data_IF_739137320510
#
_entry.id   IF_739137320510
#
_cell.length_a   1.000
_cell.length_b   1.000
_cell.length_c   1.000
_cell.angle_alpha   90.00
_cell.angle_beta   90.00
_cell.angle_gamma   90.00
#
_symmetry.space_group_name_H-M   'P 1'
#
loop_
_entity.id
_entity.type
_entity.pdbx_description
1 polymer ?
#
# COMPACT_ATOMS: atom_id res chain seq x y z
N UNK A 1 -18.98 19.11 3.25
CA UNK A 1 -19.20 19.05 5.06
C UNK A 1 -17.70 18.64 6.01
N UNK A 2 -16.70 19.18 6.43
CA UNK A 2 -15.90 18.32 7.26
C UNK A 2 -16.26 17.19 8.10
N UNK A 3 -17.18 16.39 8.49
CA UNK A 3 -17.68 15.60 8.84
C UNK A 3 -16.86 14.57 8.62
N UNK A 4 -15.53 13.93 7.84
CA UNK A 4 -15.02 13.23 7.28
C UNK A 4 -13.63 13.07 8.39
N UNK A 5 -13.66 11.41 8.96
CA UNK A 5 -12.55 10.93 9.91
C UNK A 5 -11.58 11.01 9.08
N UNK A 6 -11.50 11.00 7.33
CA UNK A 6 -10.37 10.91 6.81
C UNK A 6 -9.91 12.12 5.49
N UNK A 7 -8.79 12.35 5.43
CA UNK A 7 -8.66 13.66 4.21
C UNK A 7 -8.15 12.70 2.81
N UNK A 8 -7.75 12.97 1.78
CA UNK A 8 -7.23 12.33 0.90
C UNK A 8 -6.10 13.25 -0.04
N UNK A 9 -4.61 12.81 -0.02
CA UNK A 9 -3.90 12.80 -0.35
C UNK A 9 -3.47 12.25 -1.77
N UNK A 10 -2.86 13.39 -3.06
CA UNK A 10 -2.76 12.83 -4.24
C UNK A 10 -1.37 13.61 -4.54
N UNK A 11 -0.27 12.79 -5.06
CA UNK A 11 0.76 12.59 -4.93
C UNK A 11 1.10 12.66 -6.69
N UNK A 12 2.02 13.36 -7.30
CA UNK A 12 2.48 13.14 -9.01
C UNK A 12 3.87 12.66 -8.65
N UNK A 13 4.53 12.04 -9.48
CA UNK A 13 6.07 12.43 -9.30
C UNK A 13 6.34 11.79 -10.66
N UNK A 14 6.97 13.61 -10.74
CA UNK A 14 7.60 14.03 -11.43
C UNK A 14 9.18 13.36 -11.71
N UNK A 15 9.93 13.36 -13.00
CA UNK A 15 11.66 13.70 -13.59
C UNK A 15 11.91 14.98 -13.47
N UNK A 16 13.03 14.96 -13.33
CA UNK A 16 13.54 16.33 -13.84
C UNK A 16 13.22 17.88 -14.95
N UNK A 17 12.70 17.23 -16.54
CA UNK A 17 12.10 17.61 -16.98
C UNK A 17 10.41 17.58 -17.08
N UNK A 18 10.20 17.19 -15.93
CA UNK A 18 8.87 17.35 -15.38
C UNK A 18 7.47 16.47 -16.23
N UNK A 19 8.50 15.69 -16.56
CA UNK A 19 7.51 14.43 -17.43
C UNK A 19 7.15 13.48 -15.85
N UNK A 20 5.76 12.90 -15.44
CA UNK A 20 4.98 12.57 -14.69
C UNK A 20 5.39 11.05 -14.89
N UNK A 21 6.20 10.40 -13.95
CA UNK A 21 6.65 8.94 -13.74
C UNK A 21 5.20 7.82 -13.10
N UNK A 22 5.13 8.85 -12.12
CA UNK A 22 4.11 8.09 -11.44
C UNK A 22 3.22 8.87 -10.10
N UNK A 23 2.30 8.39 -9.69
CA UNK A 23 0.90 8.90 -9.10
C UNK A 23 0.90 7.98 -8.25
N UNK A 24 0.21 8.88 -7.07
CA UNK A 24 -0.67 8.18 -5.83
C UNK A 24 -1.59 8.87 -5.54
N UNK A 25 -2.67 7.76 -4.79
CA UNK A 25 -3.77 8.49 -3.80
C UNK A 25 -3.97 7.81 -2.44
N UNK A 26 -3.72 8.65 -1.44
CA UNK A 26 -3.36 7.98 -0.41
C UNK A 26 -4.71 8.25 1.08
N UNK A 27 -5.18 7.89 1.58
CA UNK A 27 -6.29 8.68 2.83
C UNK A 27 -5.44 8.86 4.54
N UNK A 28 -5.85 9.86 4.76
CA UNK A 28 -5.56 10.10 6.01
C UNK A 28 -6.29 10.04 7.23
N UNK A 29 -5.98 9.62 8.53
CA UNK A 29 -6.91 9.58 9.25
C UNK A 29 -6.24 10.54 10.51
N UNK A 30 -6.81 11.46 11.02
CA UNK A 30 -6.63 11.86 12.10
C UNK A 30 -6.77 10.60 13.45
N UNK A 31 -5.62 11.03 14.39
CA UNK A 31 -5.74 9.92 15.78
C UNK A 31 -5.50 10.55 16.48
N UNK A 32 -6.63 10.82 17.63
CA UNK A 32 -6.26 11.39 19.28
C UNK A 32 -4.99 10.61 20.03
N UNK A 33 -4.14 11.26 20.33
CA UNK A 33 -3.29 10.32 20.69
C UNK A 33 -3.40 9.99 22.11
N UNK A 34 -4.05 10.91 23.25
CA UNK A 34 -5.01 10.59 24.44
C UNK A 34 -5.90 9.32 24.55
N UNK A 35 -6.48 9.42 23.69
CA UNK A 35 -7.82 8.58 23.32
C UNK A 35 -7.39 7.71 22.95
N UNK A 36 -6.35 7.50 21.74
CA UNK A 36 -6.03 5.95 21.43
C UNK A 36 -7.19 5.82 20.44
N UNK A 37 -8.07 6.98 19.44
CA UNK A 37 -9.06 6.63 18.68
C UNK A 37 -9.39 8.06 17.62
N UNK A 38 -9.57 7.51 16.75
CA UNK A 38 -10.10 8.59 15.10
C UNK A 38 -10.59 9.78 15.86
N UNK A 39 -10.22 11.19 15.36
CA UNK A 39 -10.72 11.98 15.62
C UNK A 39 -11.12 13.10 14.39
N UNK A 40 -12.07 13.71 14.37
CA UNK A 40 -12.81 14.29 12.92
C UNK A 40 -11.47 15.37 12.69
N UNK A 41 -11.36 15.29 11.07
CA UNK A 41 -10.63 16.67 10.31
C UNK A 41 -10.62 17.72 11.06
N UNK A 42 -11.63 18.27 11.34
CA UNK A 42 -12.04 19.25 11.44
C UNK A 42 -11.80 20.40 12.62
N UNK A 43 -10.81 19.33 13.52
CA UNK A 43 -10.10 19.39 14.68
C UNK A 43 -9.04 20.45 14.02
N UNK A 44 -8.67 20.19 12.62
CA UNK A 44 -7.14 20.44 12.58
C UNK A 44 -7.79 21.72 11.23
N UNK A 45 -7.88 22.60 11.90
CA UNK A 45 -8.22 23.97 11.53
C UNK A 45 -7.11 24.37 9.83
N UNK A 46 -6.24 24.35 9.89
CA UNK A 46 -5.18 24.75 8.95
C UNK A 46 -5.20 23.89 7.54
N UNK A 47 -5.82 22.59 8.10
CA UNK A 47 -5.83 21.17 6.94
C UNK A 47 -6.68 22.13 5.51
N UNK A 48 -7.56 22.94 6.20
CA UNK A 48 -9.05 23.44 5.53
C UNK A 48 -8.68 24.12 4.85
N UNK A 49 -7.50 25.57 4.53
CA UNK A 49 -7.16 26.20 4.01
C UNK A 49 -6.57 25.68 2.43
N UNK A 50 -5.80 24.59 2.88
CA UNK A 50 -4.96 24.10 1.72
C UNK A 50 -5.51 22.83 0.85
N UNK A 51 -6.89 22.64 0.96
CA UNK A 51 -7.73 21.38 0.22
C UNK A 51 -8.27 21.84 -1.09
N UNK A 52 -8.19 21.37 -1.89
CA UNK A 52 -9.00 21.88 -3.47
C UNK A 52 -9.73 20.63 -3.65
N UNK A 53 -10.51 20.75 -3.24
CA UNK A 53 -12.28 19.64 -4.04
C UNK A 53 -12.52 19.51 -5.48
N UNK A 54 -12.11 20.27 -5.62
CA UNK A 54 -12.08 20.62 -7.83
C UNK A 54 -11.61 19.58 -8.51
N UNK A 55 -10.44 18.84 -8.14
CA UNK A 55 -9.39 18.40 -8.99
C UNK A 55 -9.96 16.79 -9.33
N UNK A 56 -9.78 16.49 -10.48
CA UNK A 56 -9.92 14.82 -10.21
C UNK A 56 -9.09 14.02 -9.91
N UNK A 57 -8.82 12.49 -9.07
CA UNK A 57 -7.97 12.23 -8.37
C UNK A 57 -7.01 11.70 -9.43
N UNK A 58 -5.42 11.79 -9.07
CA UNK A 58 -4.60 11.79 -10.21
C UNK A 58 -4.32 10.32 -10.92
N UNK A 59 -5.16 8.94 -9.82
CA UNK A 59 -5.33 7.87 -10.09
C UNK A 59 -6.46 7.19 -9.92
N UNK A 60 -6.97 5.87 -10.00
CA UNK A 60 -7.98 5.24 -9.44
C UNK A 60 -8.26 5.05 -7.81
N UNK A 61 -8.89 5.65 -7.20
CA UNK A 61 -8.95 5.39 -5.76
C UNK A 61 -8.41 4.24 -5.22
N UNK A 62 -7.97 4.11 -3.71
CA UNK A 62 -7.42 3.01 -3.50
C UNK A 62 -8.84 2.23 -3.07
N UNK A 63 -8.74 0.90 -3.87
CA UNK A 63 -9.71 -0.42 -3.51
C UNK A 63 -9.56 -1.41 -1.94
N UNK A 64 -10.66 -1.49 -1.53
CA UNK A 64 -11.13 -2.44 -0.44
C UNK A 64 -10.24 -3.54 -0.48
N UNK A 65 -9.33 -3.64 -0.01
CA UNK A 65 -8.40 -5.49 0.45
C UNK A 65 -9.54 -5.98 1.26
N UNK A 66 -9.23 -7.14 1.52
CA UNK A 66 -9.95 -8.43 2.15
C UNK A 66 -9.30 -9.26 3.00
N UNK A 67 -8.89 -10.00 4.36
CA UNK A 67 -7.98 -10.74 4.42
C UNK A 67 -8.22 -12.03 3.57
N UNK A 68 -6.77 -12.86 3.97
CA UNK A 68 -7.08 -14.25 3.10
C UNK A 68 -6.36 -15.09 4.11
N UNK A 69 -6.63 -16.07 3.74
CA UNK A 69 -5.90 -17.18 3.90
C UNK A 69 -4.71 -17.30 3.22
N UNK A 70 -3.32 -18.20 3.70
CA UNK A 70 -2.79 -19.07 2.70
C UNK A 70 -1.39 -19.38 4.00
N UNK A 71 -0.42 -20.29 3.16
CA UNK A 71 0.52 -20.66 4.00
C UNK A 71 1.71 -19.54 3.99
N UNK A 72 2.30 -18.86 4.65
CA UNK A 72 3.74 -17.63 4.68
C UNK A 72 4.63 -18.25 3.78
N UNK A 73 4.75 -17.37 2.69
CA UNK A 73 6.38 -17.87 1.20
C UNK A 73 7.46 -17.29 2.39
N UNK A 74 7.32 -16.37 3.30
CA UNK A 74 8.79 -15.71 4.07
C UNK A 74 8.45 -15.43 5.18
N UNK A 75 9.14 -15.46 6.29
CA UNK A 75 9.48 -14.47 7.40
C UNK A 75 10.62 -13.79 7.57
N UNK A 76 10.07 -12.38 8.51
CA UNK A 76 11.23 -11.32 8.57
C UNK A 76 11.36 -10.63 10.53
N UNK A 77 12.04 -11.13 10.85
CA UNK A 77 12.42 -9.94 12.46
C UNK A 77 12.78 -8.74 12.09
N UNK A 78 12.00 -8.07 12.16
CA UNK A 78 11.71 -6.37 12.25
C UNK A 78 13.29 -5.96 13.11
N UNK A 79 14.45 -5.76 12.13
CA UNK A 79 15.46 -5.21 13.31
C UNK A 79 15.22 -3.20 13.05
N UNK A 80 16.91 -3.08 13.81
CA UNK A 80 17.69 -1.47 13.85
C UNK A 80 16.90 -1.19 12.44
N UNK A 81 17.55 -1.16 11.41
CA UNK A 81 17.83 -0.60 9.77
C UNK A 81 16.07 -0.57 9.78
N UNK A 82 14.82 -1.18 9.87
CA UNK A 82 13.52 -1.12 9.69
C UNK A 82 12.84 0.08 10.22
N UNK A 83 13.39 0.54 11.37
CA UNK A 83 12.91 1.29 12.34
C UNK A 83 12.74 2.46 11.94
N UNK A 84 11.31 3.69 12.05
CA UNK A 84 12.09 4.81 11.93
C UNK A 84 12.17 6.03 13.76
N UNK A 85 11.77 6.80 13.22
CA UNK A 85 12.15 8.47 14.29
C UNK A 85 10.81 7.84 15.19
N UNK A 86 9.54 7.14 15.11
CA UNK A 86 8.40 6.66 15.80
C UNK A 86 8.49 5.57 16.21
N UNK A 87 9.87 4.80 16.47
CA UNK A 87 10.21 3.54 16.60
C UNK A 87 9.08 2.21 16.17
N UNK A 88 8.37 2.46 14.88
CA UNK A 88 7.82 1.85 14.60
C UNK A 88 8.36 1.14 13.04
N UNK A 89 8.00 0.05 12.22
CA UNK A 89 8.62 -0.13 11.19
C UNK A 89 8.44 0.88 10.47
N UNK A 90 9.18 1.41 9.47
CA UNK A 90 9.48 2.00 8.28
C UNK A 90 8.45 1.27 7.44
N UNK A 91 7.39 2.82 6.30
CA UNK A 91 6.31 2.25 5.19
C UNK A 91 7.52 1.80 4.33
N UNK A 92 8.08 2.38 3.94
CA UNK A 92 8.93 1.82 2.58
C UNK A 92 9.52 0.05 3.15
N UNK A 93 10.35 -0.60 4.41
CA UNK A 93 10.48 -1.38 4.59
C UNK A 93 9.76 -2.71 4.21
N UNK A 94 8.31 -1.98 5.04
CA UNK A 94 7.07 -2.90 4.19
C UNK A 94 7.33 -3.48 2.90
N UNK A 95 7.64 -1.86 2.14
CA UNK A 95 7.22 -2.10 0.58
C UNK A 95 8.28 -3.08 0.04
N UNK A 96 9.55 -2.84 0.75
CA UNK A 96 10.69 -4.00 -0.11
C UNK A 96 10.27 -5.31 0.31
N UNK A 97 9.95 -5.82 1.75
CA UNK A 97 9.32 -6.95 1.94
C UNK A 97 8.28 -7.82 0.97
N UNK A 98 7.66 -7.24 0.43
CA UNK A 98 6.40 -7.62 -0.61
C UNK A 98 7.18 -7.51 -2.07
N UNK A 99 8.04 -6.68 -2.02
CA UNK A 99 8.17 -6.82 -3.22
C UNK A 99 9.61 -7.77 -3.61
N UNK A 100 10.42 -8.27 -2.64
CA UNK A 100 11.00 -9.09 -2.57
C UNK A 100 10.46 -10.46 -2.93
N UNK A 101 9.32 -10.68 -2.51
CA UNK A 101 8.42 -12.08 -2.99
C UNK A 101 7.72 -12.11 -4.11
N UNK A 102 8.04 -11.07 -5.30
CA UNK A 102 7.19 -10.79 -6.40
C UNK A 102 8.38 -11.55 -7.51
N UNK A 103 8.07 -12.26 -8.41
CA UNK A 103 8.75 -12.43 -9.66
C UNK A 103 9.33 -11.29 -10.20
N UNK A 104 10.75 -11.40 -10.83
CA UNK A 104 11.62 -10.25 -10.97
C UNK A 104 11.28 -9.58 -11.92
N UNK A 105 10.55 -9.99 -12.79
CA UNK A 105 10.40 -10.16 -14.45
C UNK A 105 9.12 -9.17 -14.48
N UNK A 106 8.22 -8.79 -13.06
CA UNK A 106 6.96 -8.10 -12.87
C UNK A 106 7.97 -6.82 -12.84
N UNK A 107 8.87 -5.97 -12.38
CA UNK A 107 9.77 -4.95 -12.24
C UNK A 107 10.55 -4.45 -13.42
N UNK A 108 10.05 -4.87 -14.85
CA UNK A 108 10.36 -4.74 -16.19
C UNK A 108 10.28 -2.71 -16.45
N UNK A 109 11.42 -2.69 -17.28
CA UNK A 109 11.22 -1.04 -16.82
C UNK A 109 10.29 -0.22 -18.00
N UNK A 110 9.56 -1.41 -18.77
CA UNK A 110 8.38 -1.01 -19.35
C UNK A 110 6.65 -1.22 -19.27
N UNK A 111 7.04 -1.88 -17.67
CA UNK A 111 5.69 -2.35 -17.12
C UNK A 111 5.42 -1.52 -16.45
N UNK A 112 3.61 -1.35 -16.07
CA UNK A 112 2.79 -0.03 -15.18
C UNK A 112 2.97 -1.31 -13.44
N UNK A 113 3.32 -0.83 -13.19
CA UNK A 113 3.33 -1.51 -11.82
C UNK A 113 1.76 -0.57 -11.07
N UNK A 114 0.92 -1.05 -10.19
CA UNK A 114 0.03 -0.66 -9.24
C UNK A 114 -0.12 -1.15 -7.95
N UNK A 115 -0.27 -0.48 -6.81
CA UNK A 115 0.58 -0.76 -5.51
C UNK A 115 -0.86 -0.22 -4.62
N UNK A 116 -1.62 -1.33 -4.28
CA UNK A 116 -2.62 -0.84 -2.93
C UNK A 116 -1.81 -1.29 -1.54
N UNK A 117 -2.28 -0.66 -0.81
CA UNK A 117 -1.81 -0.89 0.26
C UNK A 117 -2.29 -0.47 1.47
N UNK A 118 -2.50 -1.23 2.37
CA UNK A 118 -3.60 -1.13 4.12
C UNK A 118 -2.86 -1.19 4.84
N UNK A 119 -2.32 -0.36 5.67
CA UNK A 119 -1.75 -0.42 6.94
C UNK A 119 -2.80 -0.34 8.22
N UNK A 120 -2.87 -1.64 8.54
CA UNK A 120 -3.47 -2.07 9.61
C UNK A 120 -3.03 -1.86 10.73
N UNK A 121 -1.65 -2.67 11.30
CA UNK A 121 -1.30 -2.71 12.98
C UNK A 121 0.00 -1.95 12.49
N UNK A 122 0.58 -1.14 13.54
CA UNK A 122 2.13 -0.94 13.10
C UNK A 122 3.11 -2.36 14.08
N UNK A 123 3.92 -2.61 13.48
CA UNK A 123 5.26 -3.49 13.55
C UNK A 123 6.17 -2.78 14.30
N UNK A 124 6.98 -3.28 15.22
CA UNK A 124 7.48 -2.59 16.33
C UNK A 124 9.11 -3.90 16.03
N UNK A 125 10.30 -3.09 16.70
CA UNK A 125 11.61 -4.19 16.93
C UNK A 125 11.64 -5.35 17.51
N UNK A 126 11.79 -6.25 16.95
CA UNK A 126 11.62 -7.43 17.44
C UNK A 126 10.17 -8.43 17.29
N UNK A 127 9.53 -7.20 16.28
CA UNK A 127 8.52 -8.73 15.83
C UNK A 127 8.68 -9.55 15.05
N UNK A 128 8.12 -11.04 14.51
CA UNK A 128 8.65 -12.13 13.83
C UNK A 128 7.16 -11.51 12.94
N UNK A 129 7.84 -11.51 11.38
CA UNK A 129 6.42 -10.70 10.74
C UNK A 129 6.85 -12.21 9.50
N UNK A 130 5.66 -12.86 9.09
CA UNK A 130 5.12 -13.78 8.16
C UNK A 130 4.64 -13.32 7.16
N UNK A 131 4.91 -13.22 5.74
CA UNK A 131 4.53 -13.05 4.93
C UNK A 131 4.05 -13.80 4.36
N UNK A 132 2.70 -13.31 3.66
CA UNK A 132 1.76 -14.21 2.41
C UNK A 132 1.68 -14.03 1.12
N UNK A 133 2.16 -14.10 -0.45
CA UNK A 133 1.83 -13.80 -1.31
C UNK A 133 1.03 -14.61 -2.42
N UNK A 134 0.05 -14.20 -2.65
CA UNK A 134 -0.57 -15.52 -3.86
C UNK A 134 -1.04 -14.97 -4.78
N UNK A 135 -0.87 -15.33 -6.09
CA UNK A 135 -1.33 -15.04 -7.43
C UNK A 135 -2.76 -15.04 -7.95
N UNK A 136 -3.39 -14.14 -7.75
CA UNK A 136 -4.53 -14.24 -8.60
C UNK A 136 -4.63 -14.18 -9.96
N UNK A 137 -5.60 -15.90 -10.20
CA UNK A 137 -5.38 -16.26 -11.66
C UNK A 137 -6.18 -15.07 -12.38
N UNK A 138 -6.08 -14.63 -12.73
CA UNK A 138 -6.62 -14.18 -14.28
C UNK A 138 -7.02 -15.35 -15.67
N UNK A 139 -8.67 -15.49 -14.74
CA UNK A 139 -9.56 -16.46 -15.96
C UNK A 139 -9.48 -15.82 -17.49
N UNK A 140 -9.01 -15.21 -18.17
CA UNK A 140 -9.75 -15.48 -19.46
C UNK A 140 -8.83 -15.77 -20.54
N UNK A 141 -8.94 -17.11 -20.07
CA UNK A 141 -8.36 -17.66 -22.11
C UNK A 141 -9.54 -16.90 -22.91
N UNK A 142 -9.07 -16.22 -23.47
CA UNK A 142 -8.75 -15.68 -24.66
C UNK A 142 -8.50 -16.64 -25.57
N UNK A 143 -8.81 -17.46 -26.55
CA UNK A 143 -8.19 -17.95 -27.38
C UNK A 143 -7.86 -17.48 -28.71
N UNK A 144 -6.82 -16.39 -28.24
CA UNK A 144 -6.16 -15.63 -29.75
C UNK A 144 -4.94 -15.17 -29.05
N UNK A 145 -4.01 -15.68 -29.72
CA UNK A 145 -2.55 -16.06 -29.20
C UNK A 145 -1.70 -14.68 -29.88
N UNK A 146 -1.91 -13.59 -29.63
CA UNK A 146 -1.13 -12.59 -30.31
C UNK A 146 -0.82 -11.52 -29.35
N UNK A 147 -1.65 -11.22 -27.89
CA UNK A 147 -1.45 -10.25 -26.57
C UNK A 147 -0.59 -11.13 -25.44
N UNK A 148 1.11 -10.96 -25.15
CA UNK A 148 1.74 -11.74 -24.26
C UNK A 148 1.73 -10.53 -23.26
N UNK A 149 1.00 -9.52 -23.21
CA UNK A 149 0.75 -8.87 -22.02
C UNK A 149 -0.07 -9.01 -20.67
N UNK A 150 0.10 -10.13 -20.25
CA UNK A 150 -1.10 -10.24 -19.08
C UNK A 150 -0.45 -10.03 -17.83
N UNK A 151 -1.97 -9.58 -17.84
CA UNK A 151 -1.83 -8.82 -16.20
C UNK A 151 -1.71 -9.92 -15.41
N UNK A 152 -0.66 -9.46 -14.51
CA UNK A 152 0.12 -10.18 -13.61
C UNK A 152 -0.69 -9.59 -11.91
N UNK A 153 -1.18 -10.25 -11.12
CA UNK A 153 -2.02 -9.86 -9.85
C UNK A 153 -1.80 -10.56 -8.43
N UNK A 154 -1.25 -10.10 -7.38
CA UNK A 154 -0.98 -10.48 -6.27
C UNK A 154 -1.73 -10.11 -5.11
N UNK A 155 -2.15 -11.01 -4.80
CA UNK A 155 -2.45 -10.69 -3.59
C UNK A 155 -1.32 -10.85 -2.28
N UNK A 156 -1.02 -9.92 -1.84
CA UNK A 156 -0.42 -9.65 -0.01
C UNK A 156 -0.80 -9.88 0.96
N UNK A 157 -0.01 -10.15 2.16
CA UNK A 157 -0.37 -9.96 3.83
C UNK A 157 0.79 -10.03 4.27
N UNK A 158 1.35 -9.11 5.10
CA UNK A 158 2.04 -9.61 6.35
C UNK A 158 1.39 -9.53 7.67
N UNK A 159 1.47 -10.57 8.33
CA UNK A 159 0.66 -10.87 9.35
C UNK A 159 2.24 -10.93 11.02
N UNK A 160 1.96 -10.72 12.25
CA UNK A 160 2.29 -10.93 12.86
C UNK A 160 2.42 -12.49 13.64
N UNK A 161 3.42 -13.12 14.25
CA UNK A 161 3.67 -14.74 14.51
C UNK A 161 2.61 -14.62 15.15
N UNK A 162 1.97 -14.10 16.22
CA UNK A 162 0.62 -13.94 17.20
C UNK A 162 -0.74 -13.91 16.09
N UNK A 163 -0.68 -13.96 14.65
CA UNK A 163 -1.50 -13.49 13.38
C UNK A 163 -2.33 -12.34 13.58
N UNK A 164 -1.35 -11.50 14.33
CA UNK A 164 -2.21 -9.91 14.11
C UNK A 164 -1.67 -9.53 12.60
N UNK A 165 -2.57 -9.06 12.25
CA UNK A 165 -2.73 -8.32 10.15
C UNK A 165 -2.00 -7.20 10.77
N UNK A 166 -0.35 -6.58 10.34
CA UNK A 166 0.37 -5.95 9.84
C UNK A 166 -0.63 -4.88 8.44
N UNK A 167 -0.18 -5.69 7.39
CA UNK A 167 -0.16 -5.09 6.04
C UNK A 167 -1.35 -5.91 5.20
N UNK A 168 -1.77 -5.51 4.56
CA UNK A 168 -2.41 -5.91 3.43
C UNK A 168 -2.21 -4.81 2.49
N UNK A 169 -1.92 -5.62 1.10
CA UNK A 169 -1.81 -5.26 0.01
C UNK A 169 -1.97 -6.11 -1.24
N UNK A 170 -2.38 -5.06 -2.40
CA UNK A 170 -2.95 -6.00 -3.54
C UNK A 170 -1.77 -5.29 -4.93
N UNK A 171 -1.55 -6.00 -5.96
CA UNK A 171 -0.34 -5.51 -6.61
C UNK A 171 -0.92 -5.58 -7.85
N UNK A 172 -0.50 -5.28 -8.98
CA UNK A 172 -0.95 -5.55 -10.53
C UNK A 172 0.08 -5.07 -10.71
N UNK A 173 0.58 -6.09 -12.03
CA UNK A 173 1.41 -5.51 -13.00
C UNK A 173 0.87 -5.70 -14.80
N UNK A 174 1.11 -4.77 -15.61
CA UNK A 174 0.42 -4.77 -16.94
C UNK A 174 1.85 -4.41 -17.97
#
# INVERSE_FOLDING_TARGET
EYASLTTTRCFRFLDSDGKCFGRAVSNWCLIDFAQRRLAPMKKVADVAGHTTTDKPLPCAAPVKLRPFEAEPCASHRVKYMDIDFNRHMNTLRYIDLLADELPIDLVAADRHIRVDIHFVKESVYGDLLNIFCIPESTVEESSDSSDKDGVAKYRMAIKKEDGTLSILAHIESR
#
